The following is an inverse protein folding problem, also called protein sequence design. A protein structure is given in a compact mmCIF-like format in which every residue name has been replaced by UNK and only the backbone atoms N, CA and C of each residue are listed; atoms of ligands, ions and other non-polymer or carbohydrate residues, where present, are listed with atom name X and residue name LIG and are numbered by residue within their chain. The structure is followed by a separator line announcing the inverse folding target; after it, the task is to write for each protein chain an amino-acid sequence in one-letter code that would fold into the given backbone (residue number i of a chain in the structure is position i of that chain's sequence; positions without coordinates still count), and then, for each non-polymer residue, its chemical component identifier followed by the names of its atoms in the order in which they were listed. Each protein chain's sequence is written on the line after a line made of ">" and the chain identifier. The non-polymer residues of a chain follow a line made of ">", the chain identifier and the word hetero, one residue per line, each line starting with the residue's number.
data_IF_642959747023
#
_entry.id   IF_642959747023
#
_cell.length_a   1.000
_cell.length_b   1.000
_cell.length_c   1.000
_cell.angle_alpha   90.00
_cell.angle_beta   90.00
_cell.angle_gamma   90.00
#
_symmetry.space_group_name_H-M   'P 1'
#
loop_
_entity.id
_entity.type
_entity.pdbx_description
1 polymer ?
#
# COMPACT_ATOMS: atom_id res chain seq x y z
N UNK A 1 10.93 -11.10 46.90
CA UNK A 1 11.53 -10.84 45.48
C UNK A 1 10.57 -11.49 44.84
N UNK A 2 9.18 -12.85 44.49
CA UNK A 2 8.76 -12.67 43.34
C UNK A 2 8.15 -11.07 42.78
N UNK A 3 7.61 -10.96 44.04
CA UNK A 3 5.91 -9.49 43.69
C UNK A 3 7.11 -8.67 42.97
N UNK A 4 8.44 -8.32 43.13
CA UNK A 4 9.37 -7.18 42.85
C UNK A 4 9.60 -7.29 41.20
N UNK A 5 9.90 -8.83 40.87
CA UNK A 5 9.88 -9.33 39.43
C UNK A 5 9.38 -8.97 38.59
N UNK A 6 7.51 -9.58 39.14
CA UNK A 6 6.25 -9.12 38.42
C UNK A 6 6.05 -7.92 37.69
N UNK A 7 6.21 -6.87 38.92
CA UNK A 7 6.45 -4.89 38.89
C UNK A 7 7.00 -5.05 37.82
N UNK A 8 8.34 -5.33 37.35
CA UNK A 8 9.32 -4.99 36.86
C UNK A 8 8.99 -5.51 35.32
N UNK A 9 8.72 -7.05 35.24
CA UNK A 9 8.18 -7.03 34.17
C UNK A 9 6.93 -6.42 33.43
N UNK A 10 6.29 -6.16 34.10
CA UNK A 10 4.86 -5.47 33.86
C UNK A 10 5.38 -4.18 33.40
N UNK A 11 6.05 -3.07 34.35
CA UNK A 11 6.63 -1.97 33.60
C UNK A 11 7.40 -2.47 32.31
N UNK A 12 8.47 -2.73 32.22
CA UNK A 12 8.87 -3.10 30.33
C UNK A 12 8.38 -3.69 29.80
N UNK A 13 7.28 -4.65 30.28
CA UNK A 13 6.02 -5.03 29.17
C UNK A 13 5.10 -3.60 28.30
N UNK A 14 5.02 -2.81 29.52
CA UNK A 14 3.77 -1.40 29.16
C UNK A 14 4.29 -0.91 28.35
N UNK A 15 6.13 -0.31 29.05
CA UNK A 15 6.92 0.69 27.77
C UNK A 15 6.78 0.29 26.78
N UNK A 16 7.26 -1.10 26.57
CA UNK A 16 7.26 -1.83 24.97
C UNK A 16 5.35 -1.70 24.33
N UNK A 17 4.64 -1.70 25.01
CA UNK A 17 3.89 -1.44 24.61
C UNK A 17 3.21 -0.28 24.12
N UNK A 18 3.65 0.93 24.73
CA UNK A 18 3.35 2.65 24.57
C UNK A 18 4.31 2.84 23.14
N UNK A 19 5.50 1.92 22.73
CA UNK A 19 6.66 2.43 21.92
C UNK A 19 6.16 2.10 20.71
N UNK A 20 5.84 0.65 20.92
CA UNK A 20 5.84 -0.60 19.36
C UNK A 20 3.77 -0.19 19.08
N UNK A 21 3.08 0.07 20.42
CA UNK A 21 1.69 -0.04 19.83
C UNK A 21 1.25 -1.30 19.29
N UNK A 22 1.30 -2.43 19.45
CA UNK A 22 1.37 -4.09 19.42
C UNK A 22 0.72 -4.47 20.40
N UNK A 23 -0.58 -4.62 20.64
CA UNK A 23 -1.33 -5.11 21.44
C UNK A 23 -1.56 -6.27 22.36
N UNK A 24 -0.09 -7.55 21.89
CA UNK A 24 0.34 -8.37 22.06
C UNK A 24 1.19 -8.12 23.75
N UNK A 25 1.75 -6.73 23.73
CA UNK A 25 2.00 -6.72 24.79
C UNK A 25 1.00 -5.99 26.05
N UNK A 26 0.47 -5.67 25.49
CA UNK A 26 -0.89 -5.05 26.68
C UNK A 26 -1.53 -5.75 26.75
N UNK A 27 -1.89 -7.08 25.98
CA UNK A 27 -2.83 -8.00 27.06
C UNK A 27 -1.35 -9.04 27.90
N UNK A 28 -0.24 -8.97 27.42
CA UNK A 28 0.94 -9.63 28.39
C UNK A 28 1.01 -8.68 29.65
N UNK A 29 0.70 -7.50 29.70
CA UNK A 29 1.05 -6.04 30.98
C UNK A 29 0.14 -6.63 31.43
N UNK A 30 -1.13 -7.13 31.13
CA UNK A 30 -2.77 -7.06 31.88
C UNK A 30 -2.72 -8.11 32.21
N UNK A 31 -1.72 -9.23 31.87
CA UNK A 31 -1.65 -11.09 32.38
C UNK A 31 -0.87 -10.64 33.67
N UNK A 32 0.42 -10.13 33.35
CA UNK A 32 1.32 -9.89 34.56
C UNK A 32 0.25 -9.32 35.67
N UNK A 33 -0.02 -8.02 35.32
CA UNK A 33 -0.70 -7.51 36.73
C UNK A 33 -1.48 -8.03 37.18
N UNK A 34 -2.41 -8.83 36.54
CA UNK A 34 -3.67 -9.56 37.00
C UNK A 34 -3.16 -10.46 37.93
N UNK A 35 -1.85 -11.20 37.62
CA UNK A 35 -1.12 -12.20 38.40
C UNK A 35 -0.21 -11.58 39.64
N UNK A 36 -0.17 -10.33 39.48
CA UNK A 36 0.62 -9.87 40.65
C UNK A 36 -0.34 -9.27 41.79
N UNK A 37 -1.70 -8.30 41.35
CA UNK A 37 -2.53 -8.49 42.15
C UNK A 37 -3.28 -9.80 42.93
N UNK A 38 -3.22 -10.59 42.36
CA UNK A 38 -3.63 -12.11 42.72
C UNK A 38 -2.75 -12.56 44.11
N UNK A 39 -1.10 -12.53 43.83
CA UNK A 39 -0.15 -12.64 44.54
C UNK A 39 -0.56 -11.80 45.80
N UNK A 40 -0.84 -10.60 46.05
CA UNK A 40 -0.82 -10.00 46.80
C UNK A 40 -1.97 -9.90 47.65
N UNK A 41 -3.06 -10.80 47.09
CA UNK A 41 -3.67 -10.95 48.12
C UNK A 41 -3.93 -12.41 48.85
N UNK A 42 -3.55 -13.18 47.75
CA UNK A 42 -3.26 -14.58 48.36
C UNK A 42 -2.00 -14.52 49.22
N UNK A 43 -1.18 -13.67 49.59
CA UNK A 43 -0.23 -13.61 50.79
C UNK A 43 -0.60 -12.43 52.09
N UNK A 44 -2.17 -12.19 51.94
CA UNK A 44 -2.79 -11.92 53.05
C UNK A 44 -2.03 -10.31 53.22
N UNK A 45 -1.37 -9.97 52.07
CA UNK A 45 -0.89 -8.42 51.95
C UNK A 45 -1.95 -7.11 52.10
N UNK A 46 -2.62 -7.28 50.86
CA UNK A 46 -4.03 -6.73 51.10
C UNK A 46 -4.50 -6.81 51.77
N UNK A 47 -5.04 -7.66 52.76
CA UNK A 47 -5.89 -7.73 54.16
C UNK A 47 -4.77 -7.02 54.66
N UNK A 48 -3.67 -6.99 55.01
CA UNK A 48 -2.55 -6.30 56.24
C UNK A 48 -2.39 -4.98 55.98
N UNK A 49 -2.64 -3.96 54.69
CA UNK A 49 -2.61 -2.72 54.38
C UNK A 49 -3.77 -1.85 53.99
N UNK A 50 -5.05 -3.02 53.83
CA UNK A 50 -6.28 -2.56 53.27
C UNK A 50 -7.18 -3.06 54.18
N UNK A 51 -7.42 -3.97 55.47
CA UNK A 51 -8.35 -4.26 55.97
C UNK A 51 -8.78 -3.70 56.91
N UNK A 52 -7.98 -2.90 58.02
CA UNK A 52 -8.43 -1.80 59.16
C UNK A 52 -9.60 -0.85 58.00
N UNK A 53 -9.18 -0.53 57.12
CA UNK A 53 -10.69 0.83 56.25
C UNK A 53 -11.57 -0.31 54.99
N UNK A 54 -11.11 -1.25 54.94
CA UNK A 54 -11.81 -2.02 53.86
C UNK A 54 -12.10 -3.61 53.49
N UNK A 55 -12.67 -4.07 55.49
CA UNK A 55 -11.84 -5.48 55.35
C UNK A 55 -12.87 -6.48 54.05
N UNK A 56 -13.63 -5.68 53.59
CA UNK A 56 -14.67 -6.99 51.95
C UNK A 56 -14.15 -6.42 51.29
N UNK A 57 -12.87 -5.52 50.86
CA UNK A 57 -12.45 -5.72 49.83
C UNK A 57 -11.46 -6.63 48.68
N UNK A 58 -10.73 -7.45 49.78
CA UNK A 58 -10.19 -8.59 49.39
C UNK A 58 -10.61 -9.98 48.32
N UNK A 59 -11.90 -10.13 48.53
CA UNK A 59 -12.88 -11.17 47.90
C UNK A 59 -13.18 -10.26 46.59
N UNK A 60 -13.52 -9.29 46.41
CA UNK A 60 -13.52 -8.40 45.07
C UNK A 60 -12.39 -8.25 44.21
N UNK A 61 -11.14 -8.00 44.84
CA UNK A 61 -9.96 -7.73 44.28
C UNK A 61 -9.41 -9.20 43.88
N UNK A 62 -9.32 -10.47 44.42
CA UNK A 62 -9.19 -12.03 43.88
C UNK A 62 -10.34 -12.18 42.97
N UNK A 63 -11.50 -11.98 42.84
CA UNK A 63 -12.54 -12.31 41.35
C UNK A 63 -11.99 -11.42 40.08
N UNK A 64 -11.51 -9.81 40.42
CA UNK A 64 -11.25 -8.84 39.24
C UNK A 64 -9.69 -9.42 39.07
N UNK A 65 -8.90 -9.13 39.51
CA UNK A 65 -7.65 -10.12 39.36
C UNK A 65 -7.88 -11.44 38.47
N UNK A 66 -8.32 -12.30 38.77
CA UNK A 66 -8.21 -13.62 38.27
C UNK A 66 -9.20 -13.48 37.20
N UNK A 67 -10.42 -13.16 37.11
CA UNK A 67 -10.92 -12.89 35.47
C UNK A 67 -10.36 -11.76 34.81
N UNK A 68 -9.60 -10.63 35.32
CA UNK A 68 -8.91 -10.19 34.29
C UNK A 68 -7.77 -10.67 33.36
N UNK A 69 -6.89 -11.35 34.27
CA UNK A 69 -5.66 -12.40 34.33
C UNK A 69 -5.94 -13.57 33.28
N UNK A 70 -7.43 -14.10 33.42
CA UNK A 70 -7.85 -15.02 32.21
C UNK A 70 -8.08 -14.29 31.16
N UNK A 71 -8.78 -13.44 30.69
CA UNK A 71 -9.17 -12.87 29.85
C UNK A 71 -7.76 -12.00 28.98
N UNK A 72 -7.17 -11.54 30.18
CA UNK A 72 -5.74 -11.30 29.43
C UNK A 72 -4.82 -11.85 28.85
N UNK A 73 -4.76 -13.15 29.43
CA UNK A 73 -4.27 -14.55 28.95
C UNK A 73 -4.66 -15.58 27.51
N UNK A 74 -5.85 -15.14 27.11
CA UNK A 74 -6.59 -15.90 26.32
C UNK A 74 -6.11 -14.78 25.29
N UNK A 75 -6.63 -13.60 25.34
CA UNK A 75 -6.01 -12.40 24.31
C UNK A 75 -4.50 -12.44 24.12
N UNK A 76 -3.95 -11.85 25.03
CA UNK A 76 -2.54 -12.58 25.03
C UNK A 76 -1.96 -13.69 23.51
N UNK A 77 -2.76 -14.96 23.94
CA UNK A 77 -2.30 -16.21 22.92
C UNK A 77 -2.90 -15.67 21.97
N UNK A 78 -4.19 -15.33 21.90
CA UNK A 78 -4.58 -14.79 20.19
C UNK A 78 -3.55 -13.96 19.48
N UNK A 79 -3.26 -12.87 20.07
CA UNK A 79 -2.39 -12.40 19.55
C UNK A 79 -0.54 -12.60 19.29
N UNK A 80 0.01 -13.43 20.01
CA UNK A 80 0.62 -13.83 19.96
C UNK A 80 1.46 -15.14 18.91
N UNK A 81 0.21 -15.91 19.03
CA UNK A 81 0.43 -16.79 17.94
C UNK A 81 -0.56 -16.66 16.64
N UNK A 82 -0.93 -15.58 16.42
CA UNK A 82 -1.68 -14.73 15.67
C UNK A 82 -2.87 -15.77 15.04
N UNK A 83 -3.42 -16.23 15.88
CA UNK A 83 -4.71 -17.64 15.94
C UNK A 83 -6.07 -16.96 14.45
N UNK A 84 -6.32 -15.79 14.57
CA UNK A 84 -7.10 -15.41 13.70
C UNK A 84 -6.44 -15.25 12.25
N UNK A 85 -5.38 -15.53 12.20
CA UNK A 85 -5.12 -15.86 10.61
C UNK A 85 -4.97 -17.33 10.41
N UNK A 86 -4.03 -18.22 11.52
CA UNK A 86 -3.42 -19.20 11.38
C UNK A 86 -4.83 -20.59 11.81
N UNK A 87 -5.49 -20.13 12.52
CA UNK A 87 -6.38 -21.14 13.53
C UNK A 87 -7.84 -20.10 13.95
N UNK A 88 -8.42 -19.84 12.79
CA UNK A 88 -9.60 -19.30 13.19
C UNK A 88 -10.57 -20.21 13.88
N UNK A 89 -11.17 -21.00 13.69
CA UNK A 89 -11.81 -21.84 14.47
C UNK A 89 -11.38 -21.71 15.74
N UNK A 90 -10.10 -21.86 16.31
CA UNK A 90 -9.72 -21.70 18.00
C UNK A 90 -9.75 -20.57 18.38
N UNK A 91 -9.64 -18.95 17.38
CA UNK A 91 -9.92 -18.18 17.45
C UNK A 91 -11.16 -17.60 18.10
N UNK A 92 -11.82 -18.24 17.69
CA UNK A 92 -13.57 -17.83 17.56
C UNK A 92 -13.92 -18.36 19.26
N UNK A 93 -13.16 -19.69 19.56
CA UNK A 93 -13.64 -20.51 20.84
C UNK A 93 -12.63 -19.45 22.03
N UNK A 94 -11.50 -19.62 21.56
CA UNK A 94 -10.88 -17.98 22.78
C UNK A 94 -11.78 -16.77 23.06
N UNK A 95 -12.10 -16.51 21.74
CA UNK A 95 -13.46 -15.52 22.23
C UNK A 95 -14.97 -15.42 23.04
N UNK A 96 -15.31 -16.70 22.74
CA UNK A 96 -16.15 -17.53 23.64
C UNK A 96 -15.91 -17.65 25.40
N UNK A 97 -14.60 -18.25 25.16
CA UNK A 97 -14.05 -18.69 26.52
C UNK A 97 -14.07 -17.18 27.40
N UNK A 98 -13.16 -16.27 26.43
CA UNK A 98 -13.29 -14.90 26.68
C UNK A 98 -14.75 -13.93 27.34
N UNK A 99 -15.60 -14.11 27.15
CA UNK A 99 -16.76 -13.85 26.81
C UNK A 99 -17.47 -14.52 27.77
N UNK A 100 -17.69 -15.58 28.13
CA UNK A 100 -18.22 -16.77 29.22
C UNK A 100 -17.56 -16.46 30.51
N UNK A 101 -16.12 -15.96 30.35
CA UNK A 101 -15.53 -15.68 31.87
C UNK A 101 -15.97 -14.30 32.44
N UNK A 102 -16.09 -13.51 31.28
CA UNK A 102 -16.54 -11.59 31.61
C UNK A 102 -17.83 -12.07 32.10
N UNK A 103 -18.68 -12.82 31.80
CA UNK A 103 -19.92 -12.78 32.36
C UNK A 103 -20.40 -13.60 33.49
N UNK A 104 -19.21 -14.40 33.92
CA UNK A 104 -19.29 -15.38 35.16
C UNK A 104 -18.63 -14.54 36.05
N UNK A 105 -17.59 -13.56 35.76
CA UNK A 105 -17.00 -12.57 36.43
C UNK A 105 -17.73 -11.98 36.99
N UNK A 106 -19.12 -10.66 36.03
CA UNK A 106 -19.51 -9.58 36.35
C UNK A 106 -20.86 -10.90 37.76
N UNK A 107 -21.21 -12.17 37.20
CA UNK A 107 -22.84 -12.63 37.93
C UNK A 107 -21.71 -12.58 39.80
N UNK A 108 -20.63 -13.20 39.92
CA UNK A 108 -19.49 -13.49 41.09
C UNK A 108 -19.70 -12.05 42.16
N UNK A 109 -19.44 -11.27 41.04
CA UNK A 109 -19.49 -10.22 41.64
C UNK A 109 -21.06 -9.24 42.13
N UNK A 110 -21.96 -9.91 41.27
CA UNK A 110 -23.44 -9.71 42.37
C UNK A 110 -23.90 -10.82 43.45
N UNK A 111 -23.09 -12.18 43.05
CA UNK A 111 -23.11 -12.99 44.34
C UNK A 111 -22.43 -12.14 46.09
N UNK A 112 -21.17 -11.40 45.65
CA UNK A 112 -20.50 -10.80 46.33
C UNK A 112 -21.49 -9.84 47.16
N UNK A 113 -22.01 -9.02 46.03
CA UNK A 113 -22.77 -8.02 46.51
C UNK A 113 -23.92 -7.87 47.24
N UNK A 114 -24.83 -8.66 46.75
CA UNK A 114 -26.29 -9.27 47.48
C UNK A 114 -26.44 -10.49 48.26
N UNK A 115 -25.44 -11.25 48.53
CA UNK A 115 -25.02 -12.26 49.76
C UNK A 115 -23.86 -12.38 50.35
N UNK A 116 -22.63 -11.53 50.06
CA UNK A 116 -21.88 -11.56 50.54
C UNK A 116 -20.70 -13.01 50.70
N UNK A 117 -21.55 -14.37 49.82
CA UNK A 117 -21.01 -15.70 49.99
C UNK A 117 -19.78 -15.79 49.35
N UNK A 118 -18.82 -15.43 50.08
CA UNK A 118 -17.27 -15.75 49.72
C UNK A 118 -17.11 -17.32 49.33
N UNK A 119 -17.29 -18.20 50.14
CA UNK A 119 -16.76 -19.77 49.80
C UNK A 119 -17.28 -20.01 48.69
N UNK A 120 -18.78 -19.85 48.08
CA UNK A 120 -19.01 -20.03 46.76
C UNK A 120 -18.36 -19.49 45.53
N UNK A 121 -18.15 -17.72 45.81
CA UNK A 121 -17.56 -17.04 45.04
C UNK A 121 -16.16 -17.94 44.30
N UNK A 122 -15.51 -18.30 45.20
CA UNK A 122 -14.00 -19.06 45.58
C UNK A 122 -14.44 -20.25 45.06
N UNK A 123 -15.11 -20.99 45.62
CA UNK A 123 -15.38 -22.55 44.63
C UNK A 123 -15.75 -22.63 43.46
N UNK A 124 -16.36 -21.69 42.42
CA UNK A 124 -17.42 -21.02 41.06
C UNK A 124 -15.61 -20.55 40.74
N UNK A 125 -15.14 -19.51 41.02
CA UNK A 125 -13.56 -19.34 40.07
C UNK A 125 -12.70 -20.51 40.23
N UNK A 126 -12.64 -21.41 40.91
CA UNK A 126 -11.75 -22.49 41.23
C UNK A 126 -12.44 -23.86 40.02
N UNK A 127 -13.26 -23.86 39.83
CA UNK A 127 -13.82 -24.68 39.10
C UNK A 127 -13.71 -24.27 37.94
N UNK A 128 -13.91 -22.82 37.31
CA UNK A 128 -13.45 -22.22 35.89
C UNK A 128 -12.01 -22.29 35.66
N UNK A 129 -11.10 -22.08 36.96
CA UNK A 129 -9.83 -22.45 36.10
C UNK A 129 -9.09 -24.12 36.15
N UNK A 130 -10.14 -24.65 36.72
CA UNK A 130 -9.83 -26.50 36.15
C UNK A 130 -10.29 -26.41 34.56
N UNK A 131 -11.35 -25.83 34.65
CA UNK A 131 -12.47 -26.38 33.14
C UNK A 131 -11.26 -25.37 31.87
N UNK A 132 -10.57 -24.81 32.61
CA UNK A 132 -9.54 -23.53 31.57
C UNK A 132 -8.49 -24.35 31.56
N UNK A 133 -7.47 -24.82 32.72
CA UNK A 133 -7.04 -25.77 32.15
C UNK A 133 -7.01 -27.29 31.68
N UNK A 134 -8.45 -27.60 31.47
CA UNK A 134 -8.75 -29.00 30.30
C UNK A 134 -8.41 -28.43 28.95
N UNK A 135 -9.05 -26.82 29.03
CA UNK A 135 -8.75 -26.56 27.55
C UNK A 135 -8.03 -26.25 26.56
N UNK A 136 -6.82 -25.88 28.13
CA UNK A 136 -5.51 -25.06 27.77
C UNK A 136 -4.81 -26.59 27.50
N UNK A 137 -5.44 -27.61 27.89
CA UNK A 137 -4.28 -29.04 27.39
C UNK A 137 -5.25 -29.91 25.89
N UNK A 138 -6.24 -29.23 25.49
CA UNK A 138 -6.78 -29.21 24.17
C UNK A 138 -6.12 -29.01 23.23
N UNK A 139 -6.10 -27.35 23.68
CA UNK A 139 -5.80 -26.39 22.77
C UNK A 139 -3.82 -26.42 22.58
N UNK A 140 -3.24 -27.26 23.41
CA UNK A 140 -2.07 -27.60 23.33
C UNK A 140 -1.65 -28.42 22.06
N UNK A 141 -2.62 -29.58 22.42
CA UNK A 141 -2.56 -30.80 22.03
C UNK A 141 -2.82 -30.45 20.30
N UNK A 142 -3.58 -29.78 19.89
CA UNK A 142 -4.03 -28.96 18.56
C UNK A 142 -2.14 -27.76 18.30
N UNK A 143 -2.15 -27.51 19.11
CA UNK A 143 -0.32 -26.42 18.84
C UNK A 143 1.05 -27.98 18.57
N UNK A 144 0.88 -28.71 18.52
CA UNK A 144 1.95 -29.88 18.84
C UNK A 144 1.89 -30.20 17.27
N UNK A 145 0.82 -30.16 16.67
CA UNK A 145 0.72 -30.28 15.35
C UNK A 145 1.30 -29.39 14.27
N UNK A 146 1.41 -28.13 14.66
CA UNK A 146 1.88 -26.96 14.09
C UNK A 146 3.44 -26.66 13.84
N UNK A 147 3.69 -26.80 12.73
CA UNK A 147 5.49 -25.95 12.63
C UNK A 147 5.58 -23.95 12.82
N UNK A 148 5.20 -23.88 14.09
CA UNK A 148 5.21 -22.50 14.67
C UNK A 148 6.12 -22.83 15.65
N UNK A 149 7.20 -22.23 15.25
CA UNK A 149 8.43 -21.61 16.61
C UNK A 149 7.80 -21.20 17.62
N UNK A 150 6.78 -19.85 16.99
CA UNK A 150 6.26 -19.45 18.58
C UNK A 150 5.11 -19.72 19.68
N UNK A 151 5.05 -21.20 18.80
CA UNK A 151 3.60 -22.04 19.50
C UNK A 151 4.38 -23.17 20.37
N UNK A 152 5.66 -23.45 19.72
CA UNK A 152 6.89 -24.10 21.03
C UNK A 152 6.92 -23.19 22.25
N UNK A 153 7.07 -21.93 21.69
CA UNK A 153 7.65 -21.07 23.42
C UNK A 153 6.42 -21.25 24.42
N UNK A 154 4.74 -21.33 23.53
CA UNK A 154 4.02 -20.86 24.25
C UNK A 154 3.57 -22.21 24.78
N UNK A 155 3.50 -23.44 24.23
CA UNK A 155 3.52 -24.82 24.95
C UNK A 155 5.13 -25.21 25.86
N UNK A 156 5.71 -24.90 25.98
CA UNK A 156 6.88 -24.49 27.02
C UNK A 156 6.52 -23.74 27.72
N UNK A 157 6.18 -23.04 27.98
CA UNK A 157 5.61 -21.90 29.19
C UNK A 157 4.77 -22.51 29.69
N UNK A 158 3.38 -23.25 28.95
CA UNK A 158 1.86 -23.18 29.23
C UNK A 158 2.34 -24.65 30.28
N UNK A 159 3.31 -25.87 29.42
CA UNK A 159 3.89 -26.95 30.76
C UNK A 159 4.89 -26.68 31.68
N UNK A 160 5.72 -25.46 31.82
CA UNK A 160 6.06 -25.47 33.01
C UNK A 160 5.04 -24.71 34.37
N UNK A 161 3.86 -24.07 33.92
CA UNK A 161 2.89 -23.57 34.40
C UNK A 161 1.98 -25.26 35.47
N UNK A 162 1.41 -26.00 34.14
CA UNK A 162 0.70 -27.00 34.99
C UNK A 162 2.01 -27.86 35.59
N UNK A 163 3.09 -28.17 35.36
CA UNK A 163 4.18 -28.77 36.25
C UNK A 163 4.08 -28.08 37.59
N UNK A 164 4.26 -27.25 37.75
CA UNK A 164 3.87 -26.83 38.81
C UNK A 164 2.98 -26.66 39.66
N UNK A 165 1.68 -26.48 38.74
CA UNK A 165 -0.03 -26.98 39.43
C UNK A 165 -0.04 -28.08 39.82
N UNK A 166 0.25 -29.06 39.23
CA UNK A 166 0.06 -30.54 39.19
C UNK A 166 0.69 -30.97 40.39
N UNK A 167 2.21 -30.70 40.97
CA UNK A 167 2.75 -30.52 42.58
C UNK A 167 2.31 -29.94 43.37
N UNK A 168 1.70 -28.62 42.72
CA UNK A 168 1.46 -27.91 43.86
C UNK A 168 -0.19 -28.65 44.88
N UNK A 169 -0.78 -29.52 43.80
CA UNK A 169 -2.05 -29.92 44.16
C UNK A 169 -1.99 -31.39 44.24
N UNK A 170 -0.97 -31.89 43.77
CA UNK A 170 -0.35 -33.08 45.14
C UNK A 170 -0.25 -33.45 46.55
N UNK A 171 0.55 -32.21 46.33
CA UNK A 171 1.12 -32.14 47.76
C UNK A 171 -0.53 -31.07 48.96
N UNK A 172 -1.06 -30.75 48.23
CA UNK A 172 -2.53 -29.78 48.77
C UNK A 172 -3.43 -31.02 48.97
N UNK A 173 -3.52 -32.10 48.18
CA UNK A 173 -4.96 -33.20 48.04
C UNK A 173 -4.25 -34.44 49.26
N UNK A 174 -2.05 -34.46 48.86
CA UNK A 174 -2.03 -35.81 50.05
C UNK A 174 -2.15 -35.34 51.50
N UNK A 175 -2.15 -33.87 51.85
CA UNK A 175 -2.77 -33.29 52.86
C UNK A 175 -1.05 -33.48 53.60
N UNK A 176 0.14 -33.58 52.85
CA UNK A 176 1.56 -33.48 53.53
C UNK A 176 1.86 -32.46 53.73
N UNK A 177 2.36 -32.30 55.01
CA UNK A 177 2.90 -31.30 55.36
C UNK A 177 3.96 -30.88 55.07
N UNK A 178 4.64 -30.02 54.52
CA UNK A 178 6.02 -29.43 54.39
C UNK A 178 6.56 -28.43 54.46
N UNK A 179 7.72 -27.90 55.03
CA UNK A 179 7.89 -26.42 56.00
C UNK A 179 7.45 -25.15 55.10
N UNK A 180 7.12 -25.37 53.48
CA UNK A 180 7.03 -24.07 53.42
C UNK A 180 5.50 -24.99 52.50
N UNK A 181 4.73 -23.32 51.86
CA UNK A 181 3.26 -23.46 51.30
C UNK A 181 3.69 -24.07 49.92
N UNK A 182 3.08 -25.60 49.50
CA UNK A 182 2.78 -26.25 48.48
C UNK A 182 2.31 -25.22 46.97
N UNK A 183 2.10 -24.28 47.24
CA UNK A 183 1.31 -23.30 46.26
C UNK A 183 2.92 -22.46 45.56
N UNK A 184 3.88 -22.50 46.24
CA UNK A 184 4.94 -22.09 45.99
C UNK A 184 5.65 -22.72 44.79
N UNK A 185 5.22 -24.15 44.33
CA UNK A 185 5.69 -24.86 43.19
C UNK A 185 4.51 -24.29 41.85
N UNK A 186 3.77 -23.33 42.44
CA UNK A 186 2.56 -23.42 41.01
C UNK A 186 3.21 -21.48 40.43
N UNK A 187 3.26 -21.22 41.55
CA UNK A 187 3.99 -19.84 41.62
C UNK A 187 5.34 -19.09 40.83
N UNK A 188 6.06 -20.85 41.07
CA UNK A 188 7.56 -21.33 40.42
C UNK A 188 6.83 -21.67 39.01
N UNK A 189 6.45 -22.44 38.73
CA UNK A 189 5.77 -22.50 37.21
C UNK A 189 5.12 -21.48 36.62
N UNK A 190 4.39 -20.62 37.01
CA UNK A 190 3.87 -18.96 36.70
C UNK A 190 5.20 -18.13 36.43
N UNK A 191 6.27 -18.09 36.97
CA UNK A 191 6.97 -17.31 37.41
C UNK A 191 8.00 -17.84 35.59
N UNK A 192 8.19 -18.87 35.37
CA UNK A 192 8.82 -19.69 34.30
C UNK A 192 8.23 -19.62 33.05
N UNK A 193 6.76 -19.88 33.21
CA UNK A 193 5.90 -19.04 32.11
C UNK A 193 6.14 -17.83 31.89
N UNK A 194 5.83 -16.76 32.40
CA UNK A 194 6.34 -15.41 32.02
C UNK A 194 7.53 -15.52 31.19
N UNK A 195 8.85 -15.82 32.05
CA UNK A 195 10.38 -16.13 31.27
C UNK A 195 10.18 -16.64 30.14
N UNK A 196 9.50 -16.94 29.81
CA UNK A 196 9.48 -18.73 28.48
C UNK A 196 8.47 -17.49 27.64
N UNK A 197 7.69 -16.60 27.96
CA UNK A 197 6.60 -16.40 27.10
C UNK A 197 7.30 -14.83 26.43
N UNK A 198 8.36 -14.57 27.45
CA UNK A 198 8.97 -13.30 27.42
C UNK A 198 10.33 -13.50 26.49
N UNK A 199 10.83 -14.43 26.06
CA UNK A 199 11.67 -14.95 25.34
C UNK A 199 10.89 -15.10 23.88
N UNK A 200 9.52 -15.70 24.24
CA UNK A 200 9.15 -16.13 22.74
C UNK A 200 8.23 -14.62 21.99
N UNK A 201 7.80 -13.55 22.96
CA UNK A 201 8.18 -11.94 22.75
C UNK A 201 9.23 -11.28 21.96
N UNK A 202 10.63 -11.86 22.51
CA UNK A 202 11.90 -11.62 21.93
C UNK A 202 12.43 -11.73 21.10
N UNK A 203 11.99 -13.42 20.37
CA UNK A 203 11.62 -13.85 19.44
C UNK A 203 10.91 -12.94 18.26
N UNK A 204 9.63 -13.11 18.56
CA UNK A 204 8.78 -12.44 17.96
C UNK A 204 9.34 -10.97 17.13
N UNK A 205 9.77 -10.25 18.17
CA UNK A 205 10.60 -8.85 17.40
C UNK A 205 11.25 -9.03 16.27
N UNK A 206 12.24 -10.24 16.89
CA UNK A 206 13.20 -10.62 15.66
C UNK A 206 12.92 -11.01 14.56
N UNK A 207 11.79 -11.56 14.50
CA UNK A 207 10.98 -12.08 13.19
C UNK A 207 10.28 -10.93 12.49
N UNK A 208 9.69 -10.21 13.13
CA UNK A 208 9.37 -8.76 12.62
C UNK A 208 10.30 -7.86 11.95
N UNK A 209 11.27 -8.03 12.94
CA UNK A 209 12.46 -6.66 12.14
C UNK A 209 12.85 -7.45 11.35
N UNK A 210 13.58 -8.65 11.32
CA UNK A 210 13.77 -9.30 10.06
C UNK A 210 12.73 -9.28 8.69
N UNK A 211 11.54 -9.08 8.93
CA UNK A 211 10.38 -9.38 7.71
C UNK A 211 10.36 -7.89 7.18
N UNK A 212 10.51 -6.95 8.10
CA UNK A 212 10.85 -5.35 8.01
C UNK A 212 11.96 -4.92 6.85
N UNK A 213 12.92 -5.80 7.30
CA UNK A 213 14.40 -5.72 6.79
C UNK A 213 14.26 -6.30 5.46
N UNK A 214 13.83 -7.56 5.06
CA UNK A 214 13.41 -7.86 4.10
C UNK A 214 12.79 -7.24 3.04
N UNK A 215 11.74 -6.96 3.19
CA UNK A 215 10.78 -5.84 2.62
C UNK A 215 11.53 -4.65 2.22
N UNK A 216 12.36 -4.06 2.84
CA UNK A 216 13.02 -3.06 2.51
C UNK A 216 14.08 -3.15 1.77
N UNK A 217 14.71 -4.38 1.72
CA UNK A 217 15.48 -4.54 0.79
C UNK A 217 15.30 -5.25 -0.86
N UNK A 218 14.36 -5.67 -0.67
CA UNK A 218 13.14 -5.87 -2.20
C UNK A 218 12.57 -4.58 -2.76
N UNK A 219 12.12 -3.34 -1.87
CA UNK A 219 11.91 -2.26 -2.27
C UNK A 219 12.79 -1.50 -2.90
N UNK A 220 14.09 -1.36 -2.34
CA UNK A 220 15.87 -0.62 -2.51
C UNK A 220 15.86 -1.36 -4.09
N UNK A 221 16.08 -2.68 -4.29
CA UNK A 221 16.29 -3.46 -5.32
C UNK A 221 14.83 -3.13 -6.47
N UNK A 222 13.87 -3.07 -6.43
CA UNK A 222 13.00 -2.26 -7.16
C UNK A 222 13.23 -0.75 -7.52
N UNK A 223 13.46 0.07 -6.30
CA UNK A 223 13.79 0.88 -6.91
C UNK A 223 15.14 1.48 -7.77
N UNK A 224 16.07 0.44 -7.95
CA UNK A 224 17.42 0.23 -8.50
C UNK A 224 16.87 -0.20 -10.01
N UNK A 225 16.04 -0.94 -9.68
CA UNK A 225 15.47 -1.79 -11.06
C UNK A 225 14.80 -0.74 -12.58
N UNK A 226 14.18 0.56 -11.33
CA UNK A 226 13.07 1.67 -12.08
C UNK A 226 13.83 2.54 -12.57
N UNK A 227 14.88 2.75 -11.50
CA UNK A 227 16.10 3.51 -12.01
C UNK A 227 16.75 3.49 -13.18
N UNK A 228 17.08 2.72 -13.57
CA UNK A 228 17.96 1.31 -14.69
C UNK A 228 16.88 1.54 -15.94
N UNK A 229 15.31 1.52 -15.84
CA UNK A 229 14.31 1.43 -16.86
C UNK A 229 14.80 2.71 -17.33
N UNK A 230 14.25 3.81 -16.00
CA UNK A 230 14.47 5.11 -16.53
C UNK A 230 15.88 5.42 -16.97
N UNK A 231 16.60 5.21 -16.75
CA UNK A 231 18.15 5.31 -17.73
C UNK A 231 17.96 5.20 -19.26
N UNK A 232 17.76 3.39 -19.59
CA UNK A 232 17.42 3.26 -20.62
C UNK A 232 16.33 3.80 -21.55
N UNK A 233 15.22 4.38 -20.87
CA UNK A 233 14.15 4.84 -21.73
C UNK A 233 14.87 6.21 -21.99
N UNK A 234 15.16 7.28 -21.15
CA UNK A 234 15.86 8.24 -21.49
C UNK A 234 16.98 8.45 -22.53
N UNK A 235 17.77 6.85 -22.51
CA UNK A 235 18.47 7.43 -23.70
C UNK A 235 18.12 6.77 -24.93
N UNK A 236 17.18 5.76 -24.85
CA UNK A 236 16.49 5.70 -26.42
C UNK A 236 15.69 6.76 -26.39
N UNK A 237 15.17 7.72 -25.89
CA UNK A 237 14.69 9.06 -26.51
C UNK A 237 15.32 9.77 -26.46
N UNK A 238 16.75 10.32 -26.12
CA UNK A 238 17.60 11.22 -26.32
C UNK A 238 18.36 10.56 -27.67
N UNK A 239 18.43 9.02 -28.62
CA UNK A 239 18.78 9.05 -29.77
C UNK A 239 17.61 9.22 -30.62
N UNK A 240 16.46 8.78 -30.50
CA UNK A 240 15.06 9.21 -31.31
C UNK A 240 15.55 11.06 -31.48
N UNK A 241 15.47 11.58 -30.43
CA UNK A 241 15.77 13.24 -30.82
C UNK A 241 16.77 13.51 -31.42
N UNK A 242 17.74 12.65 -31.51
CA UNK A 242 19.03 13.40 -32.42
C UNK A 242 18.57 12.83 -33.83
N UNK A 243 18.28 11.48 -33.53
CA UNK A 243 17.80 11.09 -35.33
C UNK A 243 16.86 11.94 -35.94
N UNK A 244 15.94 12.02 -35.55
CA UNK A 244 14.40 13.33 -35.61
C UNK A 244 15.16 14.50 -35.70
N UNK A 245 15.93 14.95 -35.15
CA UNK A 245 17.05 16.31 -35.40
C UNK A 245 17.35 16.23 -36.35
N UNK A 246 18.25 15.82 -36.97
CA UNK A 246 19.00 15.38 -38.14
C UNK A 246 18.23 15.28 -39.36
N UNK A 247 17.34 14.48 -38.99
CA UNK A 247 16.04 14.02 -40.43
C UNK A 247 15.61 15.86 -40.61
N UNK A 248 15.13 16.46 -40.09
CA UNK A 248 14.49 17.68 -40.34
C UNK A 248 15.66 18.67 -40.32
N UNK A 249 16.98 18.39 -40.44
CA UNK A 249 17.63 19.46 -40.51
C UNK A 249 18.31 18.97 -41.78
N UNK A 250 17.99 17.62 -42.29
CA UNK A 250 18.24 17.32 -43.07
C UNK A 250 16.86 17.94 -44.81
N UNK A 251 15.99 17.97 -44.06
CA UNK A 251 14.37 18.01 -45.24
C UNK A 251 14.66 19.68 -45.08
N UNK A 252 15.35 20.26 -43.98
CA UNK A 252 15.31 21.68 -44.09
C UNK A 252 16.83 22.37 -45.01
N UNK A 253 17.24 21.37 -45.00
CA UNK A 253 18.42 22.25 -46.39
C UNK A 253 17.91 21.52 -47.78
N UNK A 254 17.08 20.42 -47.77
CA UNK A 254 16.42 20.21 -48.98
C UNK A 254 15.32 21.14 -49.40
N UNK A 255 14.55 21.69 -48.59
CA UNK A 255 13.24 22.61 -49.01
C UNK A 255 14.04 24.19 -49.20
N UNK A 256 15.22 24.14 -48.37
CA UNK A 256 16.02 25.96 -48.64
C UNK A 256 16.39 25.47 -50.36
N UNK A 257 17.08 24.63 -50.94
CA UNK A 257 17.69 24.32 -51.99
C UNK A 257 16.05 23.93 -53.17
N UNK A 258 14.81 23.43 -52.73
CA UNK A 258 13.94 24.09 -53.80
C UNK A 258 13.80 25.29 -54.00
N UNK A 259 13.33 25.87 -52.68
CA UNK A 259 13.19 27.75 -52.61
C UNK A 259 14.11 28.35 -53.47
N UNK A 260 15.33 27.96 -53.25
CA UNK A 260 15.46 28.66 -54.16
C UNK A 260 15.65 28.11 -55.79
N UNK A 261 15.95 26.81 -56.22
CA UNK A 261 15.28 26.67 -57.68
C UNK A 261 14.31 27.14 -57.49
N UNK A 262 12.88 27.00 -56.88
CA UNK A 262 11.71 28.00 -57.47
C UNK A 262 11.86 29.52 -57.74
N UNK A 263 12.72 30.08 -56.68
CA UNK A 263 13.43 31.67 -57.08
C UNK A 263 14.12 31.35 -58.50
N UNK A 264 14.34 30.65 -58.87
CA UNK A 264 15.13 31.24 -60.22
C UNK A 264 14.21 30.98 -61.43
N UNK A 265 13.09 29.70 -60.84
CA UNK A 265 12.65 29.83 -62.36
C UNK A 265 11.54 30.79 -62.05
N UNK A 266 10.91 31.51 -60.94
CA UNK A 266 10.35 32.94 -61.18
C UNK A 266 11.28 33.90 -62.09
N UNK A 267 12.48 33.77 -61.31
CA UNK A 267 13.13 35.15 -62.20
C UNK A 267 13.08 34.76 -63.90
N UNK A 268 13.38 33.87 -64.16
CA UNK A 268 13.18 33.25 -65.25
C UNK A 268 12.26 33.45 -66.04
N UNK A 269 10.84 33.21 -65.51
CA UNK A 269 9.05 33.22 -65.81
C UNK A 269 9.33 34.76 -65.99
N UNK A 270 9.46 35.18 -65.17
CA UNK A 270 9.86 36.98 -65.32
C UNK A 270 10.37 37.59 -65.80
N UNK A 271 11.54 37.32 -66.56
CA UNK A 271 12.43 37.33 -67.73
C UNK A 271 11.74 36.95 -68.83
N UNK A 272 11.02 36.00 -69.07
CA UNK A 272 10.07 35.62 -70.23
C UNK A 272 8.65 36.30 -70.56
N UNK A 273 8.58 36.24 -69.25
CA UNK A 273 6.65 37.19 -69.12
C UNK A 273 7.09 38.89 -69.76
N UNK A 274 8.50 39.27 -69.94
CA UNK A 274 8.70 40.95 -70.39
C UNK A 274 9.12 40.75 -71.67
N UNK A 275 9.69 39.93 -72.14
CA UNK A 275 10.25 39.37 -73.36
C UNK A 275 8.69 39.15 -74.23
N UNK A 276 7.99 38.71 -73.87
CA UNK A 276 6.48 38.10 -74.36
C UNK A 276 5.82 39.50 -74.46
N UNK A 277 6.06 40.58 -73.24
CA UNK A 277 5.36 41.49 -73.13
C UNK A 277 5.94 42.49 -74.79
N UNK A 278 7.41 42.56 -74.43
CA UNK A 278 7.67 43.32 -75.93
C UNK A 278 7.93 43.06 -76.89
N UNK A 279 7.38 41.79 -77.52
CA UNK A 279 7.05 41.16 -78.41
C UNK A 279 5.34 41.35 -78.88
N UNK A 280 4.69 41.07 -77.70
CA UNK A 280 3.48 41.61 -77.87
C UNK A 280 3.32 43.04 -78.86
N UNK A 281 3.93 43.96 -77.85
CA UNK A 281 4.36 45.55 -78.34
C UNK A 281 4.46 45.48 -79.73
N UNK A 282 5.50 44.59 -79.80
CA UNK A 282 6.27 44.63 -81.45
C UNK A 282 5.28 44.32 -82.63
N UNK A 283 4.48 42.87 -81.95
CA UNK A 283 3.30 42.35 -82.84
C UNK A 283 2.47 43.67 -82.76
N UNK A 284 1.92 43.82 -82.16
CA UNK A 284 1.18 45.91 -81.85
C UNK A 284 0.85 46.94 -82.57
N UNK A 285 2.60 46.91 -82.75
CA UNK A 285 2.92 47.88 -83.94
C UNK A 285 3.40 47.83 -85.53
N UNK A 286 3.76 46.29 -85.40
CA UNK A 286 3.21 45.58 -87.01
C UNK A 286 1.95 45.46 -87.07
N UNK A 287 1.16 45.18 -86.73
CA UNK A 287 -0.25 45.34 -86.91
C UNK A 287 -0.95 46.61 -87.41
N UNK A 288 -0.71 47.31 -86.86
CA UNK A 288 -1.00 48.85 -86.68
C UNK A 288 -0.43 49.71 -88.00
N UNK A 289 1.27 49.17 -88.22
CA UNK A 289 1.60 49.17 -89.75
C UNK A 289 1.18 48.90 -90.50
N UNK A 290 0.90 47.11 -90.48
CA UNK A 290 -0.07 46.78 -91.44
C UNK A 290 -1.14 47.17 -91.73
N UNK A 291 -2.10 47.65 -90.62
CA UNK A 291 -3.39 48.33 -90.74
C UNK A 291 -3.12 49.48 -91.55
N UNK A 292 -2.32 50.43 -91.38
CA UNK A 292 -2.01 51.29 -92.78
C UNK A 292 -1.30 51.05 -93.40
N UNK A 293 -0.77 50.41 -94.04
CA UNK A 293 -0.16 50.34 -95.44
C UNK A 293 -1.58 49.44 -96.18
N UNK A 294 -1.95 48.69 -95.34
CA UNK A 294 -3.76 48.01 -95.93
C UNK A 294 -4.66 49.18 -96.14
N UNK A 295 -4.68 50.35 -95.54
CA UNK A 295 -5.72 51.42 -95.55
C UNK A 295 -4.97 52.28 -96.98
N UNK A 296 -3.53 52.75 -96.77
CA UNK A 296 -3.15 53.40 -98.02
C UNK A 296 -2.99 52.18 -99.51
N UNK A 297 -2.69 50.65 -99.19
CA UNK A 297 -3.17 50.13 -100.33
C UNK A 297 -4.48 50.07 -101.12
N UNK A 298 -5.13 50.23 -100.40
CA UNK A 298 -6.93 50.31 -100.51
C UNK A 298 -7.54 51.47 -100.63
N UNK A 299 -6.48 53.11 -100.61
CA UNK A 299 -6.67 54.17 -100.77
C UNK A 299 -6.11 54.33 -102.23
N UNK A 300 -5.02 53.39 -102.43
CA UNK A 300 -4.00 53.51 -103.98
C UNK A 300 -4.84 52.58 -104.50
N UNK A 301 -5.46 51.84 -104.33
CA UNK A 301 -6.76 50.66 -104.96
C UNK A 301 -7.72 51.62 -105.72
N UNK A 302 -8.21 52.36 -104.33
CA UNK A 302 -9.41 52.98 -104.94
C UNK A 302 -9.23 54.46 -106.12
N UNK A 303 -7.87 54.86 -105.62
CA UNK A 303 -7.46 55.87 -106.00
C UNK A 303 -7.05 55.65 -108.12
N UNK A 304 -6.38 54.40 -107.58
CA UNK A 304 -6.70 53.64 -109.35
C UNK A 304 -7.96 52.77 -109.93
N UNK A 305 -8.47 52.58 -109.31
CA UNK A 305 -10.10 52.61 -109.13
C UNK A 305 -10.59 53.82 -110.47
N UNK A 306 -10.31 54.82 -109.15
CA UNK A 306 -10.83 56.07 -109.50
C UNK A 306 -10.32 56.33 -110.98
N UNK A 307 -8.77 56.29 -111.40
CA UNK A 307 -7.86 57.06 -112.54
C UNK A 307 -8.72 55.74 -113.00
N UNK A 308 -8.75 54.80 -113.07
CA UNK A 308 -9.30 53.45 -114.46
C UNK A 308 -10.84 53.92 -115.00
N UNK A 309 -11.89 54.47 -113.95
CA UNK A 309 -13.36 54.90 -114.29
C UNK A 309 -13.08 56.77 -115.19
N UNK A 310 -12.06 56.91 -114.51
CA UNK A 310 -12.22 58.13 -115.26
C UNK A 310 -10.95 58.45 -116.54
N UNK A 311 -10.01 57.13 -117.14
CA UNK A 311 -9.46 56.77 -118.30
C UNK A 311 -10.18 56.06 -119.02
N UNK A 312 -10.89 55.21 -118.64
CA UNK A 312 -11.69 53.99 -119.28
C UNK A 312 -13.07 54.46 -119.23
N UNK A 313 -13.89 55.00 -120.19
CA UNK A 313 -15.64 54.95 -120.09
C UNK A 313 -16.07 53.87 -120.07
N UNK A 314 -16.86 53.45 -119.04
CA UNK A 314 -18.25 52.78 -119.43
C UNK A 314 -18.76 53.63 -120.31
N UNK A 315 -19.08 53.02 -121.54
CA UNK A 315 -20.19 53.33 -122.61
C UNK A 315 -19.84 52.59 -124.24
N UNK A 316 -21.08 51.32 -124.17
CA UNK A 316 -22.36 52.26 -124.93
C UNK A 316 -22.42 52.75 -125.43
N UNK A 317 -21.52 53.38 -126.58
CA UNK A 317 -21.56 54.56 -127.36
C UNK A 317 -19.92 54.35 -128.55
N UNK A 318 -19.66 53.11 -129.24
CA UNK A 318 -19.10 53.25 -129.92
C UNK A 318 -20.03 52.00 -131.15
N UNK A 319 -21.17 51.53 -131.45
CA UNK A 319 -22.23 50.96 -132.10
C UNK A 319 -22.15 52.07 -133.52
N UNK A 320 -21.67 52.81 -134.28
CA UNK A 320 -21.78 53.16 -135.23
C UNK A 320 -20.39 53.59 -136.14
N UNK A 321 -19.49 52.91 -137.00
CA UNK A 321 -19.21 53.40 -138.01
C UNK A 321 -17.85 52.23 -139.01
N UNK A 322 -18.84 51.69 -139.29
CA UNK A 322 -18.24 51.32 -140.94
C UNK A 322 -17.20 50.34 -140.73
N UNK A 323 -17.99 49.33 -141.65
CA UNK A 323 -16.52 47.82 -142.31
C UNK A 323 -15.29 48.00 -142.73
#
# INVERSE_FOLDING_TARGET
>A
MLQGALWIMFLYNLFIFVYSRDKVYLYYSLYIIGIAVNFVVERGIFSEYTASEFPKLEPYAFIFATGLATVAYFQFVRYFLHTKKNMPKWDLAHLWVVRINIFITLLLFGVLIFSFNVPTSINVSNYLNLIGLLYGFVFIWSLIKQDNKLARFFIAGAIALAVGTIISLYFLIAKQSLWFDPKYFMNGGTLLELLIFSLGLGYRIRLIEKSKQKVQEELIEQLKRNERLKEEANRELEGKVKERTAEIELQKEEILAQAENLKMANDILTKQKREIENKNEEITQQKRYLEKVHKDTTDSINYASRIQNVILPSSSLLSRFFF
#
